data_IF_891840874621
#
_entry.id   IF_891840874621
#
_cell.length_a   1.000
_cell.length_b   1.000
_cell.length_c   1.000
_cell.angle_alpha   90.00
_cell.angle_beta   90.00
_cell.angle_gamma   90.00
#
_symmetry.space_group_name_H-M   'P 1'
#
loop_
_entity.id
_entity.type
_entity.pdbx_description
1 polymer ?
#
# COMPACT_ATOMS: atom_id res chain seq x y z
N UNK A 1 -32.37 20.96 24.89
CA UNK A 1 -31.30 21.36 23.46
C UNK A 1 -32.07 20.43 21.99
N UNK A 2 -32.88 20.45 21.84
CA UNK A 2 -33.29 20.48 19.85
C UNK A 2 -32.74 20.23 19.15
N UNK A 3 -32.53 18.45 18.78
CA UNK A 3 -31.78 18.03 17.61
C UNK A 3 -31.50 18.91 16.27
N UNK A 4 -30.36 19.41 15.81
CA UNK A 4 -30.37 19.88 14.68
C UNK A 4 -30.35 18.52 13.76
N UNK A 5 -31.10 19.32 12.55
CA UNK A 5 -31.21 18.48 11.19
C UNK A 5 -29.96 18.39 10.84
N UNK A 6 -29.67 16.94 9.84
CA UNK A 6 -28.36 17.26 9.14
C UNK A 6 -28.48 17.92 7.99
N UNK A 7 -29.19 18.49 7.43
CA UNK A 7 -29.11 19.43 6.26
C UNK A 7 -28.55 20.59 7.00
N UNK A 8 -28.88 21.24 8.40
CA UNK A 8 -28.90 22.62 8.77
C UNK A 8 -27.08 22.82 9.19
N UNK A 9 -26.82 21.23 10.12
CA UNK A 9 -25.10 20.91 9.87
C UNK A 9 -24.55 21.38 9.10
N UNK A 10 -25.05 20.72 7.88
CA UNK A 10 -23.80 20.63 6.27
C UNK A 10 -24.25 22.13 5.95
N UNK A 11 -25.35 22.60 5.78
CA UNK A 11 -25.43 24.38 5.59
C UNK A 11 -24.50 25.09 6.61
N UNK A 12 -24.44 25.04 7.94
CA UNK A 12 -24.08 25.47 8.99
C UNK A 12 -22.07 25.42 8.38
N UNK A 13 -21.79 23.81 8.42
CA UNK A 13 -20.41 23.74 7.67
C UNK A 13 -20.33 24.41 6.18
N UNK A 14 -20.86 24.66 5.82
CA UNK A 14 -20.67 25.16 4.04
C UNK A 14 -20.60 26.66 4.39
N UNK A 15 -21.71 27.48 5.31
CA UNK A 15 -21.55 28.80 5.65
C UNK A 15 -20.34 29.20 5.85
N UNK A 16 -19.96 28.47 7.29
CA UNK A 16 -18.85 28.69 7.85
C UNK A 16 -17.43 28.65 7.10
N UNK A 17 -17.37 27.54 5.80
CA UNK A 17 -16.35 27.47 5.13
C UNK A 17 -15.93 28.87 4.26
N UNK A 18 -16.82 29.07 3.73
CA UNK A 18 -17.13 30.49 3.19
C UNK A 18 -17.10 31.73 3.55
N UNK A 19 -17.31 31.79 4.93
CA UNK A 19 -17.19 32.86 5.95
C UNK A 19 -15.63 33.50 5.93
N UNK A 20 -14.56 33.27 5.70
CA UNK A 20 -13.31 33.75 5.71
C UNK A 20 -12.56 32.79 4.92
N UNK A 21 -11.89 33.86 3.79
CA UNK A 21 -10.55 32.94 2.71
C UNK A 21 -9.57 32.69 3.71
N UNK A 22 -9.49 32.52 4.98
CA UNK A 22 -8.01 31.64 5.50
C UNK A 22 -8.81 29.95 5.54
N UNK A 23 -10.39 29.99 5.97
CA UNK A 23 -11.02 28.94 5.83
C UNK A 23 -10.78 27.57 4.05
N UNK A 24 -10.66 28.50 3.36
CA UNK A 24 -11.19 28.24 2.06
C UNK A 24 -9.27 27.90 1.65
N UNK A 25 -8.12 28.65 2.06
CA UNK A 25 -7.01 28.06 2.24
C UNK A 25 -6.56 26.69 2.73
N UNK A 26 -7.15 26.74 3.75
CA UNK A 26 -6.75 25.59 4.52
C UNK A 26 -7.00 24.30 3.80
N UNK A 27 -8.54 24.42 3.25
CA UNK A 27 -9.19 23.61 2.83
C UNK A 27 -8.48 23.17 1.62
N UNK A 28 -8.14 24.12 0.65
CA UNK A 28 -6.46 23.82 -0.47
C UNK A 28 -5.73 23.41 -0.07
N UNK A 29 -5.22 23.49 1.03
CA UNK A 29 -3.65 22.75 1.61
C UNK A 29 -4.05 21.24 1.79
N UNK A 30 -5.24 21.11 2.31
CA UNK A 30 -5.57 20.34 2.90
C UNK A 30 -6.13 18.94 2.17
N UNK A 31 -6.63 19.38 0.79
CA UNK A 31 -6.82 18.78 -0.51
C UNK A 31 -5.37 18.36 -0.84
N UNK A 32 -5.07 19.47 -1.38
CA UNK A 32 -3.20 19.21 -1.73
C UNK A 32 -2.55 18.16 -0.63
N UNK A 33 -2.08 18.15 0.34
CA UNK A 33 -1.89 17.59 1.58
C UNK A 33 -2.42 15.79 1.05
N UNK A 34 -3.73 15.60 0.73
CA UNK A 34 -4.86 14.42 0.15
C UNK A 34 -4.28 13.88 -1.12
N UNK A 35 -4.02 14.72 -2.04
CA UNK A 35 -3.53 14.41 -3.23
C UNK A 35 -2.19 13.58 -3.28
N UNK A 36 -1.21 13.98 -2.09
CA UNK A 36 -0.03 14.16 -1.92
C UNK A 36 0.33 12.22 -1.02
N UNK A 37 -0.81 12.20 0.06
CA UNK A 37 -0.92 10.80 0.90
C UNK A 37 -1.22 9.72 -0.37
N UNK A 38 -2.28 10.03 -0.79
CA UNK A 38 -2.59 9.23 -2.02
C UNK A 38 -1.76 8.31 -3.05
N UNK A 39 -0.67 9.53 -3.68
CA UNK A 39 0.43 9.26 -4.68
C UNK A 39 1.26 8.67 -4.20
N UNK A 40 1.63 8.10 -2.48
CA UNK A 40 2.79 7.70 -1.73
C UNK A 40 2.70 5.65 -2.10
N UNK A 41 4.01 6.03 -2.81
CA UNK A 41 4.02 4.16 -3.25
C UNK A 41 5.47 3.85 -2.57
N UNK A 42 5.94 2.52 -2.89
CA UNK A 42 6.94 1.97 -2.53
C UNK A 42 8.48 2.30 -2.99
N UNK A 43 8.26 2.96 -4.05
CA UNK A 43 9.60 4.08 -4.59
C UNK A 43 9.97 5.26 -4.07
N UNK A 44 8.63 6.00 -3.84
CA UNK A 44 8.78 7.47 -3.05
C UNK A 44 9.01 7.12 -1.52
N UNK A 45 8.51 6.22 -1.18
CA UNK A 45 8.23 6.01 0.52
C UNK A 45 9.24 6.42 1.41
N UNK A 46 10.62 6.60 1.62
CA UNK A 46 11.34 7.28 2.25
C UNK A 46 11.22 8.44 1.65
N UNK A 47 11.30 9.15 1.20
CA UNK A 47 11.40 10.33 0.88
C UNK A 47 10.00 10.94 1.21
N UNK A 48 8.94 10.87 0.67
CA UNK A 48 7.41 11.25 1.52
C UNK A 48 7.75 11.15 3.11
N UNK A 49 7.76 10.19 3.56
CA UNK A 49 8.46 10.02 4.63
C UNK A 49 8.96 11.27 5.27
N UNK A 50 9.94 11.77 4.79
CA UNK A 50 10.49 12.79 5.03
C UNK A 50 9.95 14.15 5.33
N UNK A 51 9.44 13.96 3.94
CA UNK A 51 8.36 15.25 3.45
C UNK A 51 6.96 15.14 4.18
N UNK A 52 6.24 14.04 4.76
CA UNK A 52 5.06 13.84 5.34
C UNK A 52 5.78 14.58 6.76
N UNK A 53 6.72 14.25 7.61
CA UNK A 53 7.46 15.03 8.72
C UNK A 53 7.34 16.40 8.89
N UNK A 54 8.15 16.79 7.77
CA UNK A 54 8.15 18.33 7.62
C UNK A 54 6.65 18.83 7.51
N UNK A 55 5.79 18.16 6.66
CA UNK A 55 4.20 18.81 6.76
C UNK A 55 3.73 18.90 7.69
N UNK A 56 3.79 17.66 8.83
CA UNK A 56 3.09 17.58 9.70
C UNK A 56 3.84 19.05 10.92
N UNK A 57 5.02 18.76 10.84
CA UNK A 57 5.75 19.89 11.26
C UNK A 57 5.32 21.30 11.17
N UNK A 58 5.15 21.53 10.57
CA UNK A 58 4.68 22.82 9.83
C UNK A 58 3.25 23.40 10.17
N UNK A 59 2.50 22.36 9.89
CA UNK A 59 1.15 22.39 10.57
C UNK A 59 0.77 21.83 11.61
N UNK A 60 1.60 21.01 12.45
CA UNK A 60 1.35 22.00 13.63
C UNK A 60 2.22 22.97 14.76
N UNK A 61 2.85 23.49 13.68
CA UNK A 61 3.61 25.26 13.97
C UNK A 61 2.59 25.87 14.01
N UNK A 62 1.79 25.85 12.38
CA UNK A 62 0.78 27.03 12.18
C UNK A 62 -0.48 26.31 13.24
N UNK A 63 -1.00 25.64 13.52
CA UNK A 63 -2.04 25.03 14.56
C UNK A 63 -1.75 26.25 15.88
N UNK A 64 -0.34 25.58 16.31
CA UNK A 64 0.25 26.23 17.68
C UNK A 64 0.35 27.38 17.70
N UNK A 65 1.03 28.29 16.59
CA UNK A 65 0.33 29.56 16.64
C UNK A 65 -0.82 30.07 16.31
N UNK A 66 -1.54 29.91 15.47
CA UNK A 66 -2.65 29.87 15.82
C UNK A 66 -4.00 29.84 16.39
N UNK A 67 -4.03 28.95 17.02
CA UNK A 67 -5.04 28.45 17.57
C UNK A 67 -4.03 27.35 19.02
N UNK A 68 -3.56 27.59 19.58
CA UNK A 68 -2.65 26.94 20.25
C UNK A 68 -2.95 26.81 21.75
N UNK A 69 -3.64 28.26 22.09
CA UNK A 69 -4.50 28.07 23.38
C UNK A 69 -5.74 27.37 23.57
N UNK A 70 -6.44 26.93 22.55
CA UNK A 70 -7.89 26.45 22.30
C UNK A 70 -7.28 25.08 22.03
N UNK A 71 -6.30 24.55 21.43
CA UNK A 71 -5.81 23.15 20.97
C UNK A 71 -5.37 22.85 22.76
N UNK A 72 -4.44 23.83 23.80
CA UNK A 72 -4.13 22.97 24.65
C UNK A 72 -5.06 22.96 25.78
N UNK A 73 -5.95 23.64 25.75
CA UNK A 73 -7.43 23.48 26.71
C UNK A 73 -7.93 22.05 26.61
N UNK A 74 -8.29 21.87 25.18
CA UNK A 74 -8.77 20.90 24.67
C UNK A 74 -7.63 19.33 25.04
N UNK A 75 -6.91 19.92 25.22
CA UNK A 75 -5.63 18.63 25.39
C UNK A 75 -5.67 18.60 27.13
N UNK A 76 -6.01 19.45 27.92
CA UNK A 76 -6.14 19.88 29.80
C UNK A 76 -6.97 19.12 29.67
N UNK A 77 -8.07 19.97 29.34
CA UNK A 77 -9.35 18.83 29.52
C UNK A 77 -9.17 17.49 29.42
N UNK A 78 -8.84 16.98 28.16
CA UNK A 78 -8.61 15.26 27.79
C UNK A 78 -7.99 14.61 29.03
N UNK A 79 -6.92 14.91 29.29
CA UNK A 79 -5.75 14.52 30.63
C UNK A 79 -6.51 14.62 31.68
N UNK A 80 -7.21 15.16 31.78
CA UNK A 80 -8.24 15.30 33.23
C UNK A 80 -9.23 14.33 33.25
N UNK A 81 -10.22 14.00 32.16
CA UNK A 81 -11.25 13.75 32.21
C UNK A 81 -10.89 12.39 31.67
N UNK A 82 -9.99 11.89 31.19
CA UNK A 82 -9.55 10.33 30.80
C UNK A 82 -9.95 9.13 31.83
N UNK A 83 -10.03 10.26 33.20
CA UNK A 83 -9.98 8.99 34.55
C UNK A 83 -11.56 8.56 34.78
N UNK A 84 -12.74 9.78 34.23
CA UNK A 84 -13.61 9.65 35.04
C UNK A 84 -15.36 9.69 34.38
N UNK A 85 -14.80 9.92 32.94
CA UNK A 85 -16.28 10.56 32.13
C UNK A 85 -16.62 9.20 30.77
N UNK A 86 -17.96 8.41 31.58
CA UNK A 86 -18.62 7.34 30.52
C UNK A 86 -19.88 8.26 29.66
N UNK A 87 -20.22 9.21 29.29
CA UNK A 87 -21.28 9.79 28.78
C UNK A 87 -20.73 10.03 27.39
N UNK A 88 -21.22 10.08 26.34
CA UNK A 88 -21.52 10.34 24.94
C UNK A 88 -21.89 11.55 24.54
N UNK A 89 -21.87 12.39 23.91
CA UNK A 89 -20.37 12.95 23.08
C UNK A 89 -18.82 13.72 24.07
N UNK A 90 -18.37 13.19 24.24
CA UNK A 90 -17.11 13.56 24.93
C UNK A 90 -15.81 13.58 24.14
N UNK A 91 -15.68 15.01 24.65
CA UNK A 91 -14.24 15.83 24.05
C UNK A 91 -13.11 14.86 24.02
N UNK A 92 -12.53 13.67 25.09
CA UNK A 92 -11.99 12.61 25.08
C UNK A 92 -11.99 12.00 23.91
N UNK A 93 -13.53 11.39 24.23
CA UNK A 93 -13.57 10.40 23.04
C UNK A 93 -13.21 10.74 21.51
N UNK A 94 -13.53 12.31 21.22
CA UNK A 94 -13.63 13.20 20.11
C UNK A 94 -12.03 12.93 19.77
N UNK A 95 -11.11 13.36 20.88
CA UNK A 95 -9.85 13.27 20.81
C UNK A 95 -8.99 11.90 20.39
N UNK A 96 -9.68 11.35 21.14
CA UNK A 96 -9.03 9.75 20.67
C UNK A 96 -9.61 9.01 19.48
N UNK A 97 -10.19 9.56 18.79
CA UNK A 97 -10.82 9.24 17.23
C UNK A 97 -9.99 10.00 16.29
N UNK A 98 -9.84 11.33 17.13
CA UNK A 98 -8.71 11.85 15.59
C UNK A 98 -7.21 11.49 15.89
N UNK A 99 -6.97 10.22 17.06
CA UNK A 99 -5.71 9.56 17.25
C UNK A 99 -5.69 8.54 16.28
N UNK A 100 -7.07 7.56 16.20
CA UNK A 100 -7.15 6.70 15.30
C UNK A 100 -7.54 6.77 13.73
N UNK A 101 -7.81 8.45 13.62
CA UNK A 101 -7.95 8.51 12.35
C UNK A 101 -6.33 8.82 11.72
N UNK A 102 -5.52 9.13 12.42
CA UNK A 102 -4.06 9.30 12.11
C UNK A 102 -3.54 8.14 12.09
N UNK A 103 -3.51 7.09 13.04
CA UNK A 103 -3.30 5.93 13.27
C UNK A 103 -3.53 5.01 11.79
N UNK A 104 -4.41 4.77 11.65
CA UNK A 104 -5.02 4.28 10.01
C UNK A 104 -4.61 4.97 9.15
N UNK A 105 -4.49 5.98 8.46
CA UNK A 105 -4.03 6.84 8.02
C UNK A 105 -2.61 6.75 7.29
N UNK A 106 -1.78 6.65 8.55
CA UNK A 106 -0.28 6.26 8.48
C UNK A 106 0.53 4.63 8.42
N UNK A 107 -0.76 3.99 9.00
CA UNK A 107 -0.93 2.45 8.92
C UNK A 107 -0.89 1.77 7.53
N UNK A 108 -1.91 3.25 6.50
CA UNK A 108 -2.28 2.83 5.49
C UNK A 108 -1.38 3.13 4.28
N UNK A 109 -0.93 4.50 4.46
CA UNK A 109 0.12 5.05 3.50
C UNK A 109 1.07 4.12 3.34
N UNK A 110 1.95 4.08 4.65
CA UNK A 110 3.26 3.42 4.65
C UNK A 110 3.03 1.85 4.58
N UNK A 111 2.12 1.42 4.42
CA UNK A 111 2.05 0.30 4.19
C UNK A 111 2.20 -0.81 2.33
N UNK A 112 3.05 -1.58 2.39
CA UNK A 112 3.27 -2.03 0.55
C UNK A 112 2.25 -2.86 0.21
N UNK A 113 1.47 -3.43 1.31
CA UNK A 113 0.83 -4.68 0.84
C UNK A 113 -1.02 -3.48 1.05
N UNK A 114 -1.42 -1.77 1.17
CA UNK A 114 -2.56 -1.43 0.91
C UNK A 114 -2.93 -0.99 -0.41
N UNK A 115 -3.67 -1.90 -0.98
CA UNK A 115 -4.51 -1.24 -1.93
C UNK A 115 -4.86 0.34 -2.61
N UNK A 116 -4.57 0.73 -3.55
CA UNK A 116 -4.72 2.09 -4.21
C UNK A 116 -6.43 2.28 -3.42
N UNK A 117 -7.53 1.88 -3.31
CA UNK A 117 -8.99 2.54 -2.99
C UNK A 117 -8.98 2.06 -1.53
N UNK A 118 -8.08 1.42 -0.93
CA UNK A 118 -7.86 1.83 0.92
C UNK A 118 -7.36 3.29 1.16
N UNK A 119 -6.18 3.26 -0.17
CA UNK A 119 -5.19 4.45 0.29
C UNK A 119 -6.35 5.87 0.05
N UNK A 120 -6.85 5.77 -0.58
CA UNK A 120 -8.12 6.62 -1.40
C UNK A 120 -9.12 6.67 -0.16
N UNK A 121 -9.57 6.24 0.14
CA UNK A 121 -10.98 5.82 1.35
C UNK A 121 -10.30 6.62 2.63
N UNK A 122 -8.93 6.24 2.94
CA UNK A 122 -8.65 6.39 4.12
C UNK A 122 -8.05 8.04 3.97
N UNK A 123 -7.25 8.38 3.25
CA UNK A 123 -7.06 9.67 2.95
C UNK A 123 -7.77 10.85 3.16
N UNK A 124 -9.06 10.57 2.19
CA UNK A 124 -9.97 11.11 2.50
C UNK A 124 -10.85 11.20 3.53
N UNK A 125 -10.76 10.13 4.54
CA UNK A 125 -11.28 10.41 5.62
C UNK A 125 -10.99 11.22 6.83
N UNK A 126 -9.73 11.32 6.44
CA UNK A 126 -8.57 12.06 7.38
C UNK A 126 -8.88 13.31 7.00
N UNK A 127 -8.54 13.61 5.57
CA UNK A 127 -8.66 14.53 5.13
C UNK A 127 -10.44 15.64 5.77
N UNK A 128 -11.44 15.18 5.28
CA UNK A 128 -12.61 15.45 6.03
C UNK A 128 -12.48 15.75 7.70
N UNK A 129 -11.87 14.86 7.99
CA UNK A 129 -11.88 14.50 9.69
C UNK A 129 -11.02 15.55 10.33
N UNK A 130 -9.89 15.72 9.55
CA UNK A 130 -8.80 17.16 10.61
C UNK A 130 -9.29 18.50 10.03
N UNK A 131 -9.91 18.98 8.71
CA UNK A 131 -10.59 19.96 8.23
C UNK A 131 -11.95 20.48 9.25
N UNK A 132 -12.68 19.45 9.41
CA UNK A 132 -13.59 19.51 10.30
C UNK A 132 -13.05 19.95 11.92
N UNK A 133 -12.38 19.02 12.36
CA UNK A 133 -11.46 19.49 13.81
C UNK A 133 -10.81 20.97 13.45
N UNK A 134 -9.78 21.68 12.88
CA UNK A 134 -9.67 22.95 12.31
C UNK A 134 -10.49 23.84 12.10
N UNK A 135 -11.70 23.59 11.79
CA UNK A 135 -12.45 24.85 11.96
C UNK A 135 -13.27 25.21 13.23
N UNK A 136 -13.47 23.47 13.82
CA UNK A 136 -13.90 23.20 15.48
C UNK A 136 -13.11 23.98 16.15
N UNK A 137 -11.64 23.99 16.18
CA UNK A 137 -10.81 25.19 17.11
C UNK A 137 -11.05 25.91 16.85
N UNK A 138 -11.08 26.97 15.43
CA UNK A 138 -11.00 27.64 14.98
C UNK A 138 -12.79 28.69 15.74
N UNK A 139 -13.52 28.08 15.54
CA UNK A 139 -15.11 28.47 16.47
C UNK A 139 -14.73 28.84 17.63
N UNK A 140 -13.85 27.88 18.59
CA UNK A 140 -13.98 27.90 19.90
C UNK A 140 -13.02 28.67 20.38
N UNK A 141 -11.81 28.86 19.79
CA UNK A 141 -10.91 30.34 19.93
C UNK A 141 -11.81 31.63 19.49
N UNK A 142 -12.32 31.75 18.59
CA UNK A 142 -13.72 32.60 18.15
C UNK A 142 -14.35 33.01 19.21
N UNK A 143 -14.88 32.56 19.21
CA UNK A 143 -16.20 32.43 20.27
C UNK A 143 -15.60 32.67 22.08
N UNK A 144 -14.25 32.02 22.12
CA UNK A 144 -14.09 31.97 23.85
C UNK A 144 -14.65 30.95 24.87
N UNK A 145 -15.34 29.46 23.66
CA UNK A 145 -15.75 28.81 24.54
C UNK A 145 -14.79 28.13 25.35
N UNK A 146 -15.57 27.97 26.68
CA UNK A 146 -14.57 27.06 27.64
C UNK A 146 -15.03 25.53 27.18
N UNK A 147 -14.33 24.80 27.58
CA UNK A 147 -14.07 23.14 26.76
C UNK A 147 -13.96 22.30 27.50
N UNK A 148 -14.19 23.09 28.64
CA UNK A 148 -14.32 21.92 30.35
C UNK A 148 -15.46 22.54 30.49
N UNK A 149 -16.77 23.05 29.85
CA UNK A 149 -18.03 23.40 30.23
C UNK A 149 -18.48 22.98 29.28
N UNK A 150 -19.07 21.60 28.92
CA UNK A 150 -19.49 20.36 27.88
C UNK A 150 -20.93 21.78 27.37
N UNK A 151 -21.82 22.15 28.52
CA UNK A 151 -22.94 22.78 28.23
C UNK A 151 -22.48 24.12 27.09
N UNK A 152 -21.59 25.02 27.59
CA UNK A 152 -20.87 26.01 26.92
C UNK A 152 -21.06 25.66 25.25
N UNK A 153 -19.86 24.42 25.26
CA UNK A 153 -19.35 24.05 23.75
C UNK A 153 -19.87 23.79 23.09
N UNK A 154 -21.39 22.73 23.32
CA UNK A 154 -22.47 22.79 22.37
C UNK A 154 -23.29 23.50 22.41
N UNK A 155 -23.25 24.60 23.08
CA UNK A 155 -24.34 25.80 22.97
C UNK A 155 -24.35 26.45 21.47
N UNK A 156 -23.03 26.37 20.95
CA UNK A 156 -23.09 26.68 19.61
C UNK A 156 -22.89 25.65 18.97
N UNK A 157 -24.14 26.22 17.95
CA UNK A 157 -24.55 25.58 16.82
C UNK A 157 -23.37 25.22 15.70
N UNK A 158 -22.73 26.24 15.76
CA UNK A 158 -21.43 25.90 14.50
C UNK A 158 -19.94 24.56 15.19
N UNK A 159 -19.79 25.09 16.36
CA UNK A 159 -18.90 23.89 17.08
C UNK A 159 -20.05 22.63 16.97
N UNK A 160 -20.96 22.16 17.63
CA UNK A 160 -21.49 21.42 17.92
C UNK A 160 -21.80 20.64 16.67
N UNK A 161 -22.30 21.07 14.93
CA UNK A 161 -22.01 20.98 13.97
C UNK A 161 -20.93 20.30 13.65
N UNK A 162 -19.59 20.68 13.95
CA UNK A 162 -18.06 20.42 13.58
C UNK A 162 -18.46 19.33 13.96
N UNK A 163 -18.40 19.28 15.45
CA UNK A 163 -18.16 17.90 16.02
C UNK A 163 -18.94 16.74 15.87
N UNK A 164 -20.07 16.82 15.84
CA UNK A 164 -21.34 15.90 15.75
C UNK A 164 -21.16 15.40 13.71
N UNK A 165 -20.76 15.94 12.82
CA UNK A 165 -20.60 15.70 11.55
C UNK A 165 -18.89 15.24 11.69
N UNK A 166 -17.93 15.16 12.34
CA UNK A 166 -16.64 14.59 12.45
C UNK A 166 -17.20 13.38 12.34
N UNK A 167 -17.68 13.12 14.14
CA UNK A 167 -18.13 11.93 14.47
C UNK A 167 -19.08 10.95 14.18
N UNK A 168 -19.70 11.34 13.26
CA UNK A 168 -20.64 11.15 12.03
C UNK A 168 -20.32 10.52 11.19
N UNK A 169 -19.22 10.93 10.56
CA UNK A 169 -18.21 10.30 9.28
C UNK A 169 -17.28 9.41 10.14
N UNK A 170 -16.95 9.79 11.19
CA UNK A 170 -15.78 8.90 11.54
C UNK A 170 -16.61 7.63 11.62
N UNK A 171 -17.28 7.40 12.83
CA UNK A 171 -18.31 5.91 12.70
C UNK A 171 -18.82 5.17 10.95
N UNK A 172 -19.10 6.08 10.14
CA UNK A 172 -19.45 5.71 8.94
C UNK A 172 -18.20 5.28 8.45
N UNK A 173 -17.45 5.74 8.56
CA UNK A 173 -16.05 5.37 7.72
C UNK A 173 -15.39 3.99 8.27
N UNK A 174 -15.41 4.04 9.77
CA UNK A 174 -14.78 2.60 11.14
C UNK A 174 -16.24 1.69 10.34
N UNK A 175 -17.37 1.58 9.68
CA UNK A 175 -18.18 0.62 9.40
C UNK A 175 -17.97 0.29 8.09
N UNK A 176 -17.30 1.30 7.14
CA UNK A 176 -17.16 0.99 5.89
C UNK A 176 -15.59 -0.27 5.86
N UNK A 177 -14.72 0.22 7.14
CA UNK A 177 -13.65 -0.06 7.03
C UNK A 177 -13.81 -1.83 7.17
N UNK A 178 -14.70 -1.86 8.85
CA UNK A 178 -14.79 -2.89 9.35
C UNK A 178 -15.38 -4.03 7.88
N UNK A 179 -16.60 -3.23 7.18
CA UNK A 179 -17.29 -3.88 5.87
C UNK A 179 -15.63 -4.61 5.12
N UNK A 180 -15.29 -3.71 4.14
CA UNK A 180 -13.90 -3.70 3.54
C UNK A 180 -13.15 -5.27 4.40
N UNK A 181 -12.85 -4.85 5.05
CA UNK A 181 -12.13 -6.30 6.38
C UNK A 181 -12.90 -8.07 5.96
N UNK A 182 -13.90 -7.39 6.55
CA UNK A 182 -14.73 -8.84 7.18
C UNK A 182 -14.84 -8.88 4.87
N UNK A 183 -15.41 -8.28 3.89
CA UNK A 183 -14.95 -8.42 2.43
C UNK A 183 -13.97 -9.39 2.06
N UNK A 184 -12.99 -9.05 2.27
CA UNK A 184 -11.49 -8.87 2.19
C UNK A 184 -10.98 -10.64 2.56
N UNK A 185 -11.25 -10.62 4.04
CA UNK A 185 -11.33 -11.96 5.06
C UNK A 185 -11.78 -13.62 3.89
N UNK A 186 -12.99 -13.05 3.54
CA UNK A 186 -13.58 -14.11 3.23
C UNK A 186 -13.01 -14.57 1.67
N UNK A 187 -12.84 -13.45 0.93
CA UNK A 187 -11.76 -13.34 -0.53
C UNK A 187 -10.71 -14.54 -0.42
N UNK A 188 -10.06 -14.01 0.63
CA UNK A 188 -8.80 -14.84 1.16
C UNK A 188 -8.90 -16.11 1.81
N UNK A 189 -9.51 -16.56 2.25
CA UNK A 189 -10.26 -18.04 2.47
C UNK A 189 -10.86 -18.55 1.66
N UNK A 190 -11.25 -18.17 0.47
CA UNK A 190 -11.96 -19.03 -0.55
C UNK A 190 -10.98 -18.63 -2.07
N UNK A 191 -9.72 -18.08 -2.18
CA UNK A 191 -8.70 -18.34 -2.92
C UNK A 191 -7.11 -19.22 -2.49
N UNK A 192 -7.20 -19.56 -0.96
CA UNK A 192 -6.49 -20.95 -0.19
C UNK A 192 -7.43 -22.11 -0.53
N UNK A 193 -8.55 -22.44 -0.81
CA UNK A 193 -9.31 -23.10 -0.82
C UNK A 193 -8.95 -23.91 -2.39
N UNK A 194 -8.97 -22.85 -3.26
CA UNK A 194 -8.87 -22.68 -4.74
C UNK A 194 -7.48 -23.44 -5.42
N UNK A 195 -6.37 -22.84 -4.26
CA UNK A 195 -4.90 -23.22 -4.89
C UNK A 195 -4.54 -24.09 -3.96
N UNK A 196 -5.22 -25.21 -3.07
CA UNK A 196 -4.98 -26.89 -2.41
C UNK A 196 -5.79 -27.59 -3.72
N UNK A 197 -6.90 -27.23 -4.20
CA UNK A 197 -7.69 -27.92 -5.49
C UNK A 197 -6.97 -28.36 -6.66
N UNK A 198 -5.76 -27.55 -6.90
CA UNK A 198 -5.17 -27.89 -8.42
C UNK A 198 -3.24 -28.42 -8.36
N UNK A 199 -3.37 -28.62 -6.76
CA UNK A 199 -2.23 -30.19 -6.87
C UNK A 199 -2.18 -31.02 -6.38
N UNK A 200 -2.94 -32.14 -7.37
CA UNK A 200 -2.61 -33.16 -7.61
C UNK A 200 -3.32 -33.88 -8.66
N UNK A 201 -2.15 -34.03 -9.96
CA UNK A 201 -2.04 -34.97 -10.70
C UNK A 201 -0.68 -35.20 -11.89
N UNK A 202 0.11 -35.73 -11.30
CA UNK A 202 1.52 -35.96 -12.02
C UNK A 202 1.01 -37.01 -13.79
N UNK A 203 0.16 -36.71 -14.26
CA UNK A 203 -0.29 -37.21 -15.60
C UNK A 203 1.04 -37.68 -16.86
N UNK A 204 1.79 -37.96 -16.64
CA UNK A 204 3.12 -38.61 -17.58
C UNK A 204 1.41 -39.11 -18.92
N UNK A 205 1.50 -38.19 -19.76
CA UNK A 205 1.03 -38.77 -21.20
C UNK A 205 2.14 -39.07 -21.94
N UNK A 206 2.04 -40.28 -21.88
CA UNK A 206 2.66 -41.26 -23.06
C UNK A 206 2.00 -40.84 -24.16
N UNK A 207 3.04 -40.14 -24.69
CA UNK A 207 2.21 -39.37 -26.24
C UNK A 207 2.93 -40.41 -27.49
N UNK A 208 2.08 -41.05 -27.88
CA UNK A 208 2.58 -42.10 -29.07
C UNK A 208 3.28 -41.33 -30.40
N UNK A 209 4.32 -41.97 -30.90
CA UNK A 209 4.80 -41.45 -31.60
C UNK A 209 3.50 -41.00 -33.21
N UNK A 210 3.47 -39.96 -33.52
CA UNK A 210 2.35 -39.98 -34.73
C UNK A 210 3.54 -39.15 -35.78
N UNK A 211 4.08 -39.94 -36.98
CA UNK A 211 4.50 -39.64 -38.10
C UNK A 211 4.56 -38.34 -38.72
N UNK A 212 5.64 -37.96 -38.79
CA UNK A 212 5.86 -36.54 -39.60
C UNK A 212 5.01 -36.50 -41.17
N UNK A 213 4.04 -35.55 -40.90
CA UNK A 213 3.34 -34.90 -42.64
C UNK A 213 4.48 -34.77 -43.59
N UNK A 214 4.49 -34.98 -44.50
CA UNK A 214 5.20 -34.53 -45.80
C UNK A 214 4.81 -33.41 -46.65
N UNK A 215 5.59 -32.43 -46.46
CA UNK A 215 5.01 -31.04 -46.86
C UNK A 215 5.24 -31.01 -48.38
N UNK A 216 4.31 -30.59 -49.70
CA UNK A 216 4.68 -30.60 -50.57
C UNK A 216 5.28 -29.56 -51.23
N UNK A 217 6.13 -29.31 -52.15
CA UNK A 217 7.05 -28.60 -52.90
C UNK A 217 6.25 -27.85 -53.92
N UNK A 218 6.35 -26.59 -53.77
CA UNK A 218 5.44 -25.72 -54.74
C UNK A 218 6.55 -24.88 -55.10
N UNK A 219 7.13 -25.04 -56.87
CA UNK A 219 7.97 -24.43 -57.49
C UNK A 219 7.84 -23.03 -57.79
N UNK A 220 8.31 -21.63 -58.09
CA UNK A 220 8.03 -20.66 -58.49
C UNK A 220 9.03 -20.45 -59.03
N UNK A 221 8.88 -19.65 -60.43
CA UNK A 221 9.59 -19.54 -61.74
C UNK A 221 9.87 -17.96 -61.38
N UNK A 222 10.93 -17.65 -61.33
CA UNK A 222 11.41 -15.95 -61.63
C UNK A 222 12.69 -15.96 -62.72
N UNK A 223 12.24 -14.72 -63.71
CA UNK A 223 12.62 -14.56 -65.06
C UNK A 223 14.17 -13.93 -64.29
N UNK A 224 15.12 -13.50 -65.08
CA UNK A 224 16.57 -12.82 -64.78
C UNK A 224 16.49 -11.38 -66.06
N UNK A 225 17.11 -10.37 -65.68
CA UNK A 225 17.89 -10.08 -65.85
C UNK A 225 19.17 -9.87 -65.64
N UNK A 226 20.43 -10.20 -65.68
CA UNK A 226 21.68 -9.12 -66.27
C UNK A 226 22.93 -8.24 -65.37
N UNK A 227 23.87 -8.46 -65.19
CA UNK A 227 25.21 -8.46 -65.07
C UNK A 227 25.45 -6.60 -64.82
N UNK A 228 26.73 -6.56 -63.93
CA UNK A 228 27.88 -6.69 -63.66
C UNK A 228 28.38 -6.11 -62.33
N UNK A 229 29.29 -6.77 -61.89
CA UNK A 229 30.47 -6.94 -61.14
C UNK A 229 30.80 -5.63 -59.96
N UNK A 230 31.21 -6.21 -59.30
CA UNK A 230 32.34 -5.83 -57.69
C UNK A 230 32.70 -6.88 -57.03
N UNK A 231 33.84 -7.41 -56.65
CA UNK A 231 34.77 -7.53 -55.66
C UNK A 231 33.84 -8.19 -54.22
N UNK A 232 34.18 -9.66 -54.18
CA UNK A 232 33.71 -10.51 -52.88
C UNK A 232 35.35 -10.41 -51.82
N UNK A 233 34.52 -10.17 -50.34
CA UNK A 233 35.40 -11.11 -49.21
C UNK A 233 34.30 -11.69 -48.62
N UNK A 234 34.24 -13.11 -48.09
CA UNK A 234 33.22 -14.01 -47.84
C UNK A 234 32.85 -14.46 -46.36
N UNK A 235 31.45 -14.21 -45.94
CA UNK A 235 30.58 -14.52 -44.95
C UNK A 235 30.40 -16.34 -45.49
N UNK A 236 30.91 -17.51 -44.04
CA UNK A 236 31.13 -18.45 -44.45
C UNK A 236 29.79 -19.40 -43.87
N UNK A 237 29.23 -20.06 -44.59
CA UNK A 237 28.17 -20.47 -44.46
C UNK A 237 28.58 -21.96 -43.83
N UNK A 238 28.29 -22.81 -42.67
CA UNK A 238 28.99 -24.05 -42.21
C UNK A 238 28.35 -25.15 -42.29
N UNK A 239 27.67 -25.52 -43.53
CA UNK A 239 27.77 -27.13 -43.75
C UNK A 239 28.25 -27.33 -44.91
N UNK A 240 28.94 -28.43 -44.27
CA UNK A 240 30.34 -28.99 -45.21
C UNK A 240 31.36 -29.50 -44.52
N UNK A 241 32.16 -29.01 -43.48
CA UNK A 241 33.51 -28.74 -42.47
C UNK A 241 33.49 -29.71 -41.78
N UNK A 242 34.48 -30.91 -42.43
CA UNK A 242 34.58 -31.58 -41.43
C UNK A 242 35.82 -31.18 -40.43
N UNK A 243 35.03 -31.29 -39.31
CA UNK A 243 35.82 -30.91 -37.89
C UNK A 243 37.48 -31.18 -37.72
N UNK A 244 38.20 -30.79 -37.30
CA UNK A 244 39.63 -31.17 -37.17
C UNK A 244 39.43 -32.06 -36.12
N UNK A 245 40.93 -32.72 -35.60
CA UNK A 245 40.46 -33.28 -34.33
C UNK A 245 41.34 -32.86 -32.93
N UNK A 246 41.66 -31.80 -33.32
CA UNK A 246 41.75 -30.87 -32.06
C UNK A 246 40.76 -30.05 -31.70
N UNK A 247 39.55 -29.81 -32.57
CA UNK A 247 38.13 -29.42 -31.94
C UNK A 247 37.47 -29.93 -31.32
N UNK A 248 37.52 -31.06 -31.94
CA UNK A 248 36.81 -32.90 -31.18
C UNK A 248 37.56 -32.62 -29.74
N UNK A 249 38.95 -32.47 -29.04
CA UNK A 249 39.41 -32.60 -28.16
C UNK A 249 38.80 -31.45 -27.12
N UNK A 250 38.96 -30.58 -27.61
CA UNK A 250 38.21 -29.03 -27.43
C UNK A 250 37.56 -29.15 -26.65
N UNK A 251 36.31 -29.91 -27.64
CA UNK A 251 34.74 -30.26 -27.39
C UNK A 251 34.57 -31.32 -26.17
N UNK A 252 35.27 -32.62 -26.02
CA UNK A 252 35.67 -33.52 -25.42
C UNK A 252 36.05 -32.72 -23.83
N UNK A 253 36.99 -31.67 -23.90
CA UNK A 253 37.51 -31.31 -22.60
C UNK A 253 36.00 -30.26 -21.96
N UNK A 254 35.72 -29.61 -22.78
CA UNK A 254 34.29 -28.98 -22.65
C UNK A 254 33.47 -29.44 -21.58
N UNK A 255 32.86 -30.54 -22.54
CA UNK A 255 32.29 -31.32 -21.74
C UNK A 255 32.46 -32.49 -20.66
N UNK A 256 33.47 -32.77 -20.35
CA UNK A 256 34.07 -33.00 -19.35
C UNK A 256 34.29 -32.71 -18.33
N UNK A 257 34.46 -30.83 -18.26
CA UNK A 257 35.04 -29.90 -17.26
C UNK A 257 33.11 -29.49 -16.64
N UNK A 258 32.42 -29.55 -17.50
CA UNK A 258 30.48 -29.14 -17.42
C UNK A 258 30.50 -30.74 -16.71
N UNK A 259 30.64 -31.69 -16.68
CA UNK A 259 30.60 -32.94 -15.96
C UNK A 259 30.94 -33.07 -14.99
N UNK A 260 32.02 -32.94 -14.69
CA UNK A 260 32.90 -32.60 -13.70
C UNK A 260 31.63 -31.69 -12.67
N UNK A 261 31.81 -30.65 -12.80
CA UNK A 261 30.91 -29.61 -12.68
C UNK A 261 29.66 -29.97 -11.80
N UNK A 262 28.63 -30.60 -12.66
CA UNK A 262 27.30 -31.02 -12.75
C UNK A 262 27.87 -32.42 -11.07
N UNK A 263 29.01 -33.02 -11.23
CA UNK A 263 29.07 -34.06 -10.43
C UNK A 263 29.43 -33.29 -8.69
N UNK A 264 30.36 -32.36 -8.76
CA UNK A 264 30.21 -31.59 -7.46
C UNK A 264 29.51 -31.18 -7.12
N UNK A 265 28.21 -30.70 -7.80
CA UNK A 265 27.21 -30.13 -7.42
C UNK A 265 26.35 -31.04 -6.87
N UNK A 266 26.12 -32.10 -7.41
CA UNK A 266 25.50 -33.12 -6.97
C UNK A 266 26.27 -33.79 -5.79
N UNK A 267 27.45 -33.86 -5.47
CA UNK A 267 27.81 -34.67 -4.55
C UNK A 267 27.59 -33.34 -2.95
N UNK A 268 28.15 -31.73 -3.50
CA UNK A 268 27.48 -30.68 -2.32
C UNK A 268 25.96 -30.96 -1.75
N UNK A 269 25.11 -31.62 -2.70
CA UNK A 269 23.44 -31.76 -2.34
C UNK A 269 23.57 -33.05 -1.48
N UNK A 270 24.12 -33.88 -1.48
CA UNK A 270 24.16 -35.29 -0.74
C UNK A 270 24.60 -35.00 0.38
N UNK A 271 25.37 -34.34 1.18
CA UNK A 271 26.14 -34.05 2.34
C UNK A 271 25.40 -33.27 2.66
N UNK A 272 24.25 -32.38 2.57
CA UNK A 272 23.57 -31.80 3.25
C UNK A 272 22.13 -32.19 3.74
N UNK A 273 21.85 -33.47 3.11
CA UNK A 273 20.55 -33.92 2.91
C UNK A 273 20.67 -35.19 3.56
N UNK A 274 21.68 -35.44 4.47
CA UNK A 274 21.54 -36.52 5.29
C UNK A 274 20.79 -36.50 6.89
N UNK A 275 19.87 -36.84 6.94
CA UNK A 275 19.01 -37.19 8.09
C UNK A 275 19.70 -37.71 9.29
N UNK A 276 21.03 -38.30 8.78
CA UNK A 276 22.33 -38.73 10.22
C UNK A 276 22.79 -37.60 10.61
N UNK A 277 22.90 -36.30 10.08
CA UNK A 277 23.99 -35.10 10.30
C UNK A 277 22.71 -33.89 11.27
N UNK A 278 21.40 -34.19 10.77
CA UNK A 278 20.29 -33.60 11.93
C UNK A 278 20.46 -34.28 13.20
N UNK A 279 20.78 -35.37 13.40
CA UNK A 279 20.40 -36.40 14.52
C UNK A 279 21.56 -36.22 15.45
N UNK A 280 22.74 -36.12 14.67
CA UNK A 280 23.74 -35.86 15.52
C UNK A 280 23.86 -34.63 16.05
N UNK A 281 23.64 -33.60 15.17
CA UNK A 281 23.41 -32.01 15.68
C UNK A 281 22.26 -31.88 16.98
N UNK A 282 21.46 -32.61 16.80
CA UNK A 282 20.20 -32.53 17.91
C UNK A 282 21.06 -33.83 18.74
N UNK A 283 21.69 -34.59 19.06
CA UNK A 283 22.11 -35.27 19.82
C UNK A 283 23.50 -34.17 20.75
N UNK A 284 24.19 -33.40 19.84
CA UNK A 284 25.70 -32.83 21.01
C UNK A 284 24.66 -31.56 21.54
N UNK A 285 23.39 -30.76 20.80
CA UNK A 285 22.51 -29.81 21.16
C UNK A 285 21.72 -30.16 22.88
N UNK A 286 21.55 -31.75 22.93
CA UNK A 286 21.47 -32.07 24.35
C UNK A 286 22.57 -32.47 25.54
N UNK A 287 23.60 -32.23 24.80
CA UNK A 287 24.64 -32.64 25.83
C UNK A 287 26.00 -31.08 26.34
N UNK A 288 25.02 -30.35 25.72
CA UNK A 288 25.97 -29.20 26.97
C UNK A 288 24.69 -28.21 26.76
#
# INVERSE_FOLDING_TARGET
MSPLSLITKLQTVFNLITSKNLYLMILAAIVILTIIFITTNGSNRKQSKRTYILLYLAGFIFIAFQYGSSFMTLLDYAINEVFITYYFPNIVIYLLMLIITNVVLFKTIFSSKADFKLKVINSTAFAIIMYLFILAISQIATLNLDVFNITELYSSNAVRSLLELSMFIFVFWMVVLGIYYLIRKYQYKHNLIQVESFTNYNIIHDFDVKEAYKVPKKQVVIEEPKQEKKEEQPAINLLGQNFTLDEYKLMVKILKEEKEKEQAKEEEKTVEDNPLTELNKLYQSIRD
#
